data_IF_708365818506
#
_entry.id   IF_708365818506
#
_cell.length_a   1.000
_cell.length_b   1.000
_cell.length_c   1.000
_cell.angle_alpha   90.00
_cell.angle_beta   90.00
_cell.angle_gamma   90.00
#
_symmetry.space_group_name_H-M   'P 1'
#
loop_
_entity.id
_entity.type
_entity.pdbx_description
1 polymer ?
#
# COMPACT_ATOMS: atom_id res chain seq x y z
N UNK A 1 11.22 31.29 17.89
CA UNK A 1 11.23 30.32 18.56
C UNK A 1 12.71 29.63 18.58
N UNK A 2 13.31 29.44 19.66
CA UNK A 2 14.71 29.05 19.80
C UNK A 2 14.85 27.34 19.38
N UNK A 3 15.86 26.93 19.09
CA UNK A 3 16.40 25.45 18.37
C UNK A 3 15.71 24.18 19.38
N UNK A 4 15.81 24.36 20.33
CA UNK A 4 14.40 23.76 21.49
C UNK A 4 13.40 23.11 21.50
N UNK A 5 12.83 24.80 21.00
CA UNK A 5 11.18 24.44 21.12
C UNK A 5 11.15 23.74 19.81
N UNK A 6 11.74 23.88 18.76
CA UNK A 6 11.45 22.88 17.39
C UNK A 6 11.87 21.68 17.70
N UNK A 7 12.78 21.49 18.36
CA UNK A 7 13.20 19.88 18.83
C UNK A 7 11.96 19.11 19.24
N UNK A 8 11.37 19.71 20.84
CA UNK A 8 10.45 19.06 21.67
C UNK A 8 9.17 19.35 20.94
N UNK A 9 8.85 19.92 19.49
CA UNK A 9 7.48 19.88 18.84
C UNK A 9 7.70 19.27 18.00
N UNK A 10 8.63 18.31 17.26
CA UNK A 10 8.99 17.49 16.67
C UNK A 10 9.09 15.72 17.37
N UNK A 11 9.46 15.76 18.79
CA UNK A 11 9.64 14.85 19.63
C UNK A 11 8.06 14.09 19.51
N UNK A 12 7.66 15.54 20.18
CA UNK A 12 5.93 15.45 20.30
C UNK A 12 5.17 14.91 19.65
N UNK A 13 5.06 15.77 17.92
CA UNK A 13 5.00 15.40 16.98
C UNK A 13 5.06 13.53 16.32
N UNK A 14 5.91 13.13 16.89
CA UNK A 14 6.02 11.41 16.73
C UNK A 14 5.57 10.59 18.07
N UNK A 15 5.35 11.17 18.78
CA UNK A 15 4.92 10.41 20.57
C UNK A 15 3.35 10.74 20.07
N UNK A 16 2.46 11.42 19.18
CA UNK A 16 1.10 11.66 19.03
C UNK A 16 0.29 11.29 18.26
N UNK A 17 1.45 10.06 17.29
CA UNK A 17 0.57 9.80 16.05
C UNK A 17 0.06 8.10 16.75
N UNK A 18 0.15 7.64 17.80
CA UNK A 18 -0.56 6.54 18.44
C UNK A 18 -1.60 6.45 19.07
N UNK A 19 -2.61 6.61 18.69
CA UNK A 19 -3.60 6.27 18.81
C UNK A 19 -4.40 5.73 18.15
N UNK A 20 -4.52 4.50 18.58
CA UNK A 20 -5.56 2.95 17.50
C UNK A 20 -5.18 1.65 18.15
N UNK A 21 -5.78 1.42 19.57
CA UNK A 21 -5.79 -0.16 19.73
C UNK A 21 -4.39 -0.81 19.43
N UNK A 22 -4.30 -1.63 20.58
CA UNK A 22 -3.08 -2.89 21.11
C UNK A 22 -2.30 -3.12 19.84
N UNK A 23 -1.14 -2.91 19.04
CA UNK A 23 -0.33 -3.47 18.27
C UNK A 23 0.90 -3.65 19.13
N UNK A 24 1.17 -5.35 19.43
CA UNK A 24 2.58 -5.63 19.56
C UNK A 24 3.47 -4.70 19.28
N UNK A 25 3.98 -4.33 19.93
CA UNK A 25 5.40 -3.40 19.46
C UNK A 25 6.36 -4.46 18.46
N UNK A 26 6.21 -5.23 17.94
CA UNK A 26 6.96 -5.87 16.45
C UNK A 26 7.91 -4.70 15.34
N UNK A 27 9.04 -4.53 15.64
CA UNK A 27 9.65 -3.86 15.10
C UNK A 27 9.50 -4.54 13.24
N UNK A 28 9.29 -3.43 12.49
CA UNK A 28 8.96 -4.49 10.73
C UNK A 28 10.49 -3.67 10.45
N UNK A 29 11.15 -4.73 10.00
CA UNK A 29 12.48 -4.64 8.88
C UNK A 29 11.81 -4.45 7.43
N UNK A 30 12.66 -3.59 6.84
CA UNK A 30 12.33 -3.32 5.26
C UNK A 30 12.97 -4.43 4.77
N UNK A 31 12.68 -4.59 3.35
CA UNK A 31 12.80 -6.29 2.70
C UNK A 31 13.30 -5.25 1.05
N UNK A 32 12.17 -5.42 0.56
CA UNK A 32 12.22 -4.48 -0.97
C UNK A 32 10.92 -4.13 -1.17
N UNK A 33 11.33 -3.64 -2.10
CA UNK A 33 9.86 -3.08 -3.26
C UNK A 33 9.56 -3.56 -4.62
N UNK A 34 8.35 -3.94 -4.58
CA UNK A 34 7.98 -4.36 -6.43
C UNK A 34 7.32 -2.86 -6.94
N UNK A 35 6.65 -3.35 -8.26
CA UNK A 35 6.29 -2.22 -9.03
C UNK A 35 5.51 -2.50 -9.86
N UNK A 36 4.28 -2.57 -10.20
CA UNK A 36 3.09 -3.32 -11.06
C UNK A 36 2.79 -1.94 -11.96
N UNK A 37 2.70 -2.18 -12.85
CA UNK A 37 1.81 -1.56 -14.31
C UNK A 37 1.01 -2.69 -15.36
N UNK A 38 -0.34 -1.84 -14.86
CA UNK A 38 -1.46 -2.66 -15.72
C UNK A 38 -2.34 -1.77 -16.22
N UNK A 39 -2.19 -1.47 -17.70
CA UNK A 39 -3.06 -0.65 -18.62
C UNK A 39 -4.50 -1.40 -18.67
N UNK A 40 -5.65 -0.35 -18.74
CA UNK A 40 -6.74 -0.38 -18.92
C UNK A 40 -7.11 -0.86 -20.20
N UNK A 41 -6.44 -0.59 -21.64
CA UNK A 41 -6.75 -0.96 -22.86
C UNK A 41 -8.32 -1.56 -23.25
N UNK A 42 -9.31 -0.60 -22.68
CA UNK A 42 -10.59 -1.01 -23.07
C UNK A 42 -11.22 -1.90 -22.49
N UNK A 43 -10.53 -2.72 -21.48
CA UNK A 43 -11.22 -3.77 -20.54
C UNK A 43 -11.99 -3.43 -19.70
N UNK A 44 -12.66 -4.52 -19.52
CA UNK A 44 -14.20 -4.05 -18.58
C UNK A 44 -13.57 -4.45 -17.32
N UNK A 45 -14.20 -3.90 -15.85
CA UNK A 45 -13.67 -4.48 -14.79
C UNK A 45 -13.46 -5.83 -14.25
N UNK A 46 -14.28 -6.88 -14.69
CA UNK A 46 -14.15 -8.04 -14.64
C UNK A 46 -12.99 -8.52 -15.17
N UNK A 47 -12.60 -8.50 -16.66
CA UNK A 47 -11.41 -8.27 -16.88
C UNK A 47 -9.98 -7.87 -16.45
N UNK A 48 -10.53 -6.81 -15.84
CA UNK A 48 -9.20 -6.15 -14.80
C UNK A 48 -8.92 -7.16 -13.46
N UNK A 49 -10.30 -7.06 -13.10
CA UNK A 49 -9.69 -8.12 -11.33
C UNK A 49 -9.24 -9.20 -12.04
N UNK A 50 -9.74 -9.95 -12.93
CA UNK A 50 -8.43 -11.23 -13.30
C UNK A 50 -7.44 -11.20 -13.37
N UNK A 51 -6.90 -10.11 -14.14
CA UNK A 51 -5.57 -9.56 -14.18
C UNK A 51 -4.62 -9.68 -13.40
N UNK A 52 -5.61 -8.38 -12.90
CA UNK A 52 -4.73 -8.10 -11.37
C UNK A 52 -4.51 -9.21 -10.17
N UNK A 53 -5.40 -10.13 -10.20
CA UNK A 53 -5.40 -10.98 -9.54
C UNK A 53 -3.98 -12.70 -9.88
N UNK A 54 -3.48 -12.07 -11.79
CA UNK A 54 -2.58 -13.30 -12.06
C UNK A 54 -1.69 -12.22 -11.83
N UNK A 55 -1.32 -11.26 -12.10
CA UNK A 55 0.09 -10.27 -12.31
C UNK A 55 -0.07 -9.40 -10.92
N UNK A 56 -0.40 -9.69 -9.67
CA UNK A 56 0.18 -9.15 -8.50
C UNK A 56 0.02 -10.67 -7.45
N UNK A 57 0.94 -11.69 -7.44
CA UNK A 57 0.94 -12.72 -6.61
C UNK A 57 0.33 -12.45 -5.35
N UNK A 58 0.21 -11.39 -4.81
CA UNK A 58 0.21 -11.35 -3.11
C UNK A 58 -1.05 -10.38 -3.14
N UNK A 59 -1.61 -10.13 -3.78
CA UNK A 59 -2.90 -8.84 -3.85
C UNK A 59 -4.13 -9.82 -3.17
N UNK A 60 -4.06 -9.87 -2.18
CA UNK A 60 -5.58 -10.85 -1.89
C UNK A 60 -7.03 -10.54 -2.16
N UNK A 61 -8.08 -11.12 -2.41
CA UNK A 61 -9.19 -9.98 -2.65
C UNK A 61 -9.90 -9.13 -1.68
N UNK A 62 -9.02 -9.65 -0.09
CA UNK A 62 -9.72 -8.74 1.14
C UNK A 62 -8.92 -7.58 1.29
N UNK A 63 -8.14 -6.88 0.49
CA UNK A 63 -7.82 -5.66 -0.16
C UNK A 63 -8.81 -4.96 -0.59
N UNK A 64 -9.90 -5.47 -1.27
CA UNK A 64 -11.30 -4.69 -2.10
C UNK A 64 -10.66 -3.85 -2.84
N UNK A 65 -10.29 -4.50 -4.17
CA UNK A 65 -9.74 -4.04 -5.18
C UNK A 65 -10.49 -3.05 -6.20
N UNK A 66 -12.07 -3.86 -5.82
CA UNK A 66 -13.16 -3.71 -6.70
C UNK A 66 -13.41 -2.45 -6.45
N UNK A 67 -13.25 -1.61 -5.64
CA UNK A 67 -13.55 -0.04 -5.13
C UNK A 67 -12.57 0.43 -5.73
N UNK A 68 -11.46 0.21 -5.50
CA UNK A 68 -9.91 1.23 -6.59
C UNK A 68 -10.54 0.81 -7.49
N UNK A 69 -10.59 0.13 -8.41
CA UNK A 69 -11.10 0.21 -10.00
C UNK A 69 -12.15 0.86 -10.55
N UNK A 70 -13.15 1.28 -9.77
CA UNK A 70 -14.33 2.11 -9.55
C UNK A 70 -13.74 3.53 -9.77
N UNK A 71 -13.00 3.69 -8.89
CA UNK A 71 -12.65 4.83 -8.62
C UNK A 71 -11.72 5.81 -9.68
N UNK A 72 -10.77 4.52 -10.06
CA UNK A 72 -9.78 4.91 -11.41
C UNK A 72 -10.78 4.52 -12.64
N UNK A 73 -11.64 3.83 -12.47
CA UNK A 73 -12.23 4.15 -13.85
C UNK A 73 -13.08 5.17 -14.25
N UNK A 74 -14.20 5.71 -12.92
CA UNK A 74 -14.39 7.40 -12.84
C UNK A 74 -13.95 8.19 -13.30
N UNK A 75 -12.45 8.36 -12.83
CA UNK A 75 -11.18 9.11 -12.93
C UNK A 75 -10.70 8.63 -14.37
N UNK A 76 -11.53 8.23 -15.21
CA UNK A 76 -10.84 7.61 -16.62
C UNK A 76 -9.25 7.64 -16.71
N UNK A 77 -8.86 6.88 -15.56
CA UNK A 77 -7.67 6.64 -15.36
C UNK A 77 -7.04 5.98 -16.45
N UNK A 78 -5.86 5.76 -17.01
CA UNK A 78 -5.60 4.90 -18.26
C UNK A 78 -4.71 3.33 -18.32
N UNK A 79 -4.66 3.48 -16.43
CA UNK A 79 -3.91 1.81 -15.67
C UNK A 79 -4.29 2.03 -14.36
N UNK A 80 -3.96 1.21 -13.60
CA UNK A 80 -3.49 0.79 -12.11
C UNK A 80 -2.04 0.88 -12.22
N UNK A 81 -1.43 1.79 -11.78
CA UNK A 81 0.05 1.49 -11.25
C UNK A 81 0.23 1.35 -9.63
N UNK A 82 0.82 0.57 -9.28
CA UNK A 82 0.99 -0.46 -8.02
C UNK A 82 2.58 -0.41 -7.69
N UNK A 83 3.00 0.28 -6.45
CA UNK A 83 3.88 0.16 -5.72
C UNK A 83 3.82 -1.01 -4.34
N UNK A 84 4.38 -1.68 -3.94
CA UNK A 84 4.46 -3.03 -2.57
C UNK A 84 5.71 -2.62 -1.99
N UNK A 85 5.82 -2.14 -1.16
CA UNK A 85 6.61 -2.18 0.00
C UNK A 85 6.55 -3.66 1.20
N UNK A 86 7.42 -4.25 0.88
CA UNK A 86 7.52 -5.46 1.91
C UNK A 86 8.56 -5.27 3.11
N UNK A 87 7.72 -5.90 4.07
CA UNK A 87 8.22 -5.84 5.34
C UNK A 87 7.96 -7.36 6.10
N UNK A 88 9.32 -7.22 7.08
CA UNK A 88 9.37 -8.67 7.61
C UNK A 88 9.40 -8.56 9.26
N UNK A 89 8.85 -9.54 10.21
CA UNK A 89 9.35 -9.40 11.22
C UNK A 89 10.51 -10.51 11.51
N UNK A 90 11.35 -10.18 12.70
CA UNK A 90 12.36 -11.46 12.98
C UNK A 90 11.72 -12.48 13.08
N UNK A 91 12.37 -13.23 12.61
CA UNK A 91 11.85 -15.09 12.83
C UNK A 91 11.36 -15.05 11.34
N UNK A 92 11.28 -14.00 10.48
CA UNK A 92 10.83 -14.39 8.68
C UNK A 92 9.30 -15.12 8.42
N UNK A 93 8.51 -15.52 10.01
CA UNK A 93 7.10 -16.33 9.98
C UNK A 93 5.83 -15.31 9.55
N UNK A 94 6.13 -13.99 9.92
CA UNK A 94 5.23 -12.52 9.10
C UNK A 94 5.86 -11.63 8.37
N UNK A 95 5.29 -11.55 7.08
CA UNK A 95 5.39 -10.56 6.03
C UNK A 95 4.27 -9.01 6.01
N UNK A 96 4.80 -7.95 5.78
CA UNK A 96 3.43 -7.14 5.83
C UNK A 96 4.03 -6.73 4.56
N UNK A 97 2.82 -6.27 3.47
CA UNK A 97 2.85 -5.67 2.20
C UNK A 97 1.75 -4.43 2.29
N UNK A 98 2.55 -3.46 2.04
CA UNK A 98 2.03 -2.34 1.42
C UNK A 98 1.77 -1.32 0.04
N UNK A 99 0.81 -1.97 0.08
CA UNK A 99 -0.08 -1.39 -1.65
C UNK A 99 0.28 -0.03 -1.48
N UNK A 100 0.19 0.80 -2.23
CA UNK A 100 0.20 1.87 -2.84
C UNK A 100 -0.12 1.83 -4.26
N UNK A 101 -1.53 2.33 -4.32
CA UNK A 101 -2.10 2.12 -5.71
C UNK A 101 -2.34 4.01 -6.46
N UNK A 102 -2.27 3.75 -7.71
CA UNK A 102 -1.73 5.23 -8.53
C UNK A 102 -2.26 5.27 -9.67
N UNK A 103 -3.19 6.53 -9.88
CA UNK A 103 -3.94 6.58 -11.65
C UNK A 103 -2.72 6.84 -12.78
N UNK A 104 -1.63 7.36 -12.43
CA UNK A 104 -0.53 7.80 -13.39
C UNK A 104 0.60 6.57 -13.67
N UNK A 105 1.79 6.80 -14.56
CA UNK A 105 2.31 5.78 -14.82
C UNK A 105 3.80 6.54 -13.83
N UNK A 106 3.37 8.17 -13.47
CA UNK A 106 4.77 8.76 -13.28
C UNK A 106 4.46 8.47 -10.88
N UNK A 107 3.48 7.77 -10.87
CA UNK A 107 3.04 7.44 -9.14
C UNK A 107 2.79 8.67 -8.47
N UNK A 108 2.36 9.69 -9.05
CA UNK A 108 1.78 10.92 -8.41
C UNK A 108 0.70 11.44 -8.08
N UNK A 109 -0.64 10.53 -8.57
CA UNK A 109 -1.96 10.71 -8.36
C UNK A 109 -1.97 9.61 -7.27
N UNK A 110 -1.82 9.67 -6.53
CA UNK A 110 -2.26 8.01 -5.15
C UNK A 110 -3.71 8.12 -5.31
N UNK A 111 -4.51 7.09 -5.21
CA UNK A 111 -5.91 6.78 -5.41
C UNK A 111 -5.93 5.97 -3.93
N UNK A 112 -5.29 5.62 -3.23
CA UNK A 112 -5.22 3.95 -2.30
C UNK A 112 -3.99 3.91 -1.92
N UNK A 113 -3.85 3.57 -0.28
CA UNK A 113 -3.27 2.42 0.08
C UNK A 113 -3.76 1.33 1.18
N UNK A 114 -3.30 0.32 0.91
CA UNK A 114 -3.69 -1.00 1.42
C UNK A 114 -2.78 -1.41 2.46
N UNK A 115 -2.78 -2.15 3.49
CA UNK A 115 -2.09 -2.97 4.30
C UNK A 115 -2.34 -4.45 3.85
N UNK A 116 -1.37 -5.81 3.96
CA UNK A 116 -1.44 -6.67 4.44
C UNK A 116 -0.45 -7.40 5.31
N UNK A 117 -1.19 -8.44 5.96
CA UNK A 117 0.20 -8.90 7.06
C UNK A 117 -0.40 -10.69 6.77
N UNK A 118 0.58 -10.87 6.34
CA UNK A 118 0.44 -12.68 6.14
C UNK A 118 1.27 -13.32 6.96
N UNK A 119 0.77 -14.56 7.57
CA UNK A 119 1.83 -15.79 7.89
C UNK A 119 2.22 -16.80 7.36
N UNK A 120 3.71 -16.66 6.87
CA UNK A 120 4.01 -17.69 5.71
C UNK A 120 4.71 -18.95 6.74
N UNK A 121 4.50 -19.15 7.60
CA UNK A 121 5.48 -20.22 8.57
C UNK A 121 5.33 -19.84 10.00
#
# INVERSE_FOLDING_TARGET
MTHQQALLMFEIRKSVSNIGTERSSATWYYLDTYSYDIDFQNRTKSVMLGVISLLVPILSPAIGIGGILDDLFSQKAPGMYITVNRYYKAGYQYYKYVYHFYSDANRKQHVAMREEIKKMW
#
